data_IF_323253186013
#
_entry.id   IF_323253186013
#
_cell.length_a   1.000
_cell.length_b   1.000
_cell.length_c   1.000
_cell.angle_alpha   90.00
_cell.angle_beta   90.00
_cell.angle_gamma   90.00
#
_symmetry.space_group_name_H-M   'P 1'
#
loop_
_entity.id
_entity.type
_entity.pdbx_description
1 polymer ?
#
# COMPACT_ATOMS: atom_id res chain seq x y z
N UNK A 1 -4.64 13.70 -14.45
CA UNK A 1 -3.30 13.52 -14.08
C UNK A 1 -3.29 14.63 -12.60
N UNK A 2 -2.29 14.35 -11.37
CA UNK A 2 -2.18 15.41 -10.15
C UNK A 2 -3.07 15.15 -9.49
N UNK A 3 -4.24 14.28 -9.64
CA UNK A 3 -5.46 13.99 -8.46
C UNK A 3 -4.71 13.03 -7.29
N UNK A 4 -5.46 13.49 -5.75
CA UNK A 4 -4.33 12.99 -4.95
C UNK A 4 -5.38 11.68 -5.16
N UNK A 5 -4.87 10.26 -4.63
CA UNK A 5 -5.59 8.98 -4.69
C UNK A 5 -5.14 8.43 -3.08
N UNK A 6 -5.97 7.74 -2.93
CA UNK A 6 -6.29 7.09 -1.56
C UNK A 6 -6.11 5.84 -2.41
N UNK A 7 -4.82 4.76 -1.87
CA UNK A 7 -5.41 3.33 -2.23
C UNK A 7 -6.14 2.22 -1.42
N UNK A 8 -7.12 1.73 -1.56
CA UNK A 8 -7.80 1.08 -0.44
C UNK A 8 -7.92 -0.44 -0.45
N UNK A 9 -7.38 -1.43 -0.01
CA UNK A 9 -7.50 -2.95 -0.10
C UNK A 9 -7.89 -3.63 1.52
N UNK A 10 -8.31 -5.11 1.07
CA UNK A 10 -8.64 -5.51 2.40
C UNK A 10 -7.29 -5.85 3.35
N UNK A 11 -6.14 -6.58 2.61
CA UNK A 11 -4.94 -7.41 3.51
C UNK A 11 -3.95 -6.76 2.72
N UNK A 12 -3.23 -6.48 3.13
CA UNK A 12 -1.64 -6.40 2.72
C UNK A 12 -0.49 -7.59 3.19
N UNK A 13 -0.07 -7.80 2.27
CA UNK A 13 0.59 -9.30 2.49
C UNK A 13 2.10 -9.21 2.07
N UNK A 14 2.46 -9.69 0.95
CA UNK A 14 3.93 -9.43 0.51
C UNK A 14 4.00 -8.01 -0.45
N UNK A 15 2.67 -7.42 -0.63
CA UNK A 15 2.61 -6.04 -1.26
C UNK A 15 2.98 -5.86 -2.72
N UNK A 16 2.96 -7.17 -3.27
CA UNK A 16 3.31 -7.20 -4.85
C UNK A 16 1.94 -6.56 -5.37
N UNK A 17 1.05 -6.96 -5.47
CA UNK A 17 -0.26 -6.13 -5.74
C UNK A 17 -0.43 -4.49 -5.53
N UNK A 18 0.06 -4.24 -4.30
CA UNK A 18 -0.46 -2.66 -4.26
C UNK A 18 0.49 -2.35 -4.65
N UNK A 19 2.05 -3.06 -4.65
CA UNK A 19 2.77 -2.40 -5.16
C UNK A 19 3.00 -1.68 -6.56
N UNK A 20 2.51 -2.71 -7.56
CA UNK A 20 1.76 -2.73 -9.01
C UNK A 20 0.87 -1.74 -9.07
N UNK A 21 -0.12 -1.70 -8.11
CA UNK A 21 -1.40 -1.05 -8.36
C UNK A 21 -0.52 0.84 -8.48
N UNK A 22 0.47 0.79 -7.33
CA UNK A 22 1.17 2.12 -6.89
C UNK A 22 1.63 2.87 -8.55
N UNK A 23 2.58 1.82 -9.32
CA UNK A 23 3.05 2.24 -9.71
C UNK A 23 2.39 2.31 -11.46
N UNK A 24 1.50 1.57 -11.64
CA UNK A 24 0.50 2.11 -12.27
C UNK A 24 -0.20 3.58 -12.24
N UNK A 25 -0.50 3.27 -11.22
CA UNK A 25 -1.34 4.81 -10.66
C UNK A 25 -0.54 5.78 -11.25
N UNK A 26 0.57 5.95 -10.63
CA UNK A 26 1.68 6.98 -10.83
C UNK A 26 2.13 7.00 -12.31
N UNK A 27 2.09 5.83 -13.46
CA UNK A 27 2.33 5.80 -14.17
C UNK A 27 1.80 7.37 -15.02
N UNK A 28 -0.09 7.29 -14.88
CA UNK A 28 -0.72 8.14 -15.32
C UNK A 28 -1.05 9.25 -14.70
N UNK A 29 -0.38 9.46 -13.79
CA UNK A 29 0.00 10.55 -13.00
C UNK A 29 -0.71 11.19 -12.03
N UNK A 30 -1.52 10.04 -11.35
CA UNK A 30 -2.24 10.08 -10.01
C UNK A 30 -1.03 10.25 -8.90
N UNK A 31 -1.51 11.35 -7.60
CA UNK A 31 -0.28 11.54 -6.72
C UNK A 31 -1.00 10.10 -5.69
N UNK A 32 -0.23 9.24 -5.11
CA UNK A 32 -0.64 7.83 -4.43
C UNK A 32 -0.75 8.68 -3.04
N UNK A 33 -1.58 9.42 -2.06
CA UNK A 33 -1.14 10.05 -0.93
C UNK A 33 -1.14 9.28 -0.17
N UNK A 34 -1.56 7.72 -0.25
CA UNK A 34 -0.99 6.94 1.04
C UNK A 34 -2.21 6.03 0.66
N UNK A 35 -1.80 4.80 1.85
CA UNK A 35 -2.07 2.99 1.37
C UNK A 35 -3.45 2.81 2.64
N UNK A 36 -4.62 2.05 2.58
CA UNK A 36 -5.11 2.07 3.71
C UNK A 36 -5.86 1.05 3.73
N UNK A 37 -4.94 -0.17 4.63
CA UNK A 37 -5.82 -1.68 4.78
C UNK A 37 -6.25 -1.96 6.06
N UNK A 38 -7.35 -3.02 5.70
CA UNK A 38 -7.93 -3.56 7.12
C UNK A 38 -7.08 -4.60 8.17
N UNK A 39 -6.05 -5.43 7.01
CA UNK A 39 -5.29 -6.73 7.94
C UNK A 39 -3.84 -6.22 7.45
N UNK A 40 -2.93 -6.22 7.78
CA UNK A 40 -1.43 -6.23 7.47
C UNK A 40 -0.98 -7.29 8.14
N UNK A 41 0.26 -8.02 7.17
CA UNK A 41 0.67 -9.10 7.98
C UNK A 41 2.30 -8.61 7.65
N UNK A 42 2.56 -8.03 8.96
CA UNK A 42 3.75 -7.60 8.87
C UNK A 42 5.52 -8.17 8.42
N UNK A 43 4.99 -9.35 9.19
CA UNK A 43 6.46 -10.43 8.80
C UNK A 43 6.09 -10.78 6.79
N UNK A 44 5.70 -9.85 6.33
CA UNK A 44 5.92 -10.77 4.53
C UNK A 44 6.34 -8.91 3.83
N UNK A 45 6.43 -7.87 4.57
CA UNK A 45 6.87 -6.52 4.15
C UNK A 45 6.71 -5.97 3.71
N UNK A 46 4.68 -6.22 3.25
CA UNK A 46 4.67 -5.35 2.07
C UNK A 46 4.12 -3.78 2.34
N UNK A 47 3.59 -3.50 3.88
CA UNK A 47 3.69 -2.17 3.77
C UNK A 47 5.00 -1.42 3.94
N UNK A 48 6.20 -2.14 4.01
CA UNK A 48 7.40 -1.66 4.13
C UNK A 48 7.44 -1.45 2.98
N UNK A 49 7.70 -2.59 1.83
CA UNK A 49 7.65 -1.87 0.55
C UNK A 49 6.91 -0.57 0.22
N UNK A 50 5.62 -0.22 0.53
CA UNK A 50 4.95 0.95 0.17
C UNK A 50 5.66 1.95 0.81
N UNK A 51 6.35 1.49 2.03
CA UNK A 51 6.97 2.92 2.99
C UNK A 51 7.92 3.15 1.96
N UNK A 52 8.41 2.59 1.02
CA UNK A 52 9.76 2.41 0.68
C UNK A 52 9.80 3.34 -0.81
N UNK A 53 8.62 3.27 -1.35
CA UNK A 53 7.63 3.99 -2.55
C UNK A 53 7.50 5.33 -2.06
N UNK A 54 7.85 5.65 -0.53
CA UNK A 54 7.00 7.47 -0.19
C UNK A 54 5.40 7.22 -0.04
N UNK A 55 4.71 6.33 -0.08
CA UNK A 55 3.67 5.96 0.24
C UNK A 55 3.60 5.72 1.53
N UNK A 56 2.17 6.65 2.52
CA UNK A 56 1.67 6.68 4.43
C UNK A 56 1.29 5.00 4.01
N UNK A 57 1.60 3.95 5.09
CA UNK A 57 0.59 3.11 5.27
C UNK A 57 -0.13 3.36 6.31
N UNK A 58 -1.77 2.93 6.29
CA UNK A 58 -2.50 2.63 7.52
C UNK A 58 -3.10 1.63 7.42
N UNK A 59 -3.17 0.76 8.87
CA UNK A 59 -3.62 -0.49 8.92
C UNK A 59 -4.55 -0.27 10.16
N UNK A 60 -5.82 -0.94 9.80
CA UNK A 60 -6.72 -0.98 11.00
C UNK A 60 -6.67 -2.50 12.00
N UNK A 61 -6.02 -3.79 11.36
CA UNK A 61 -5.63 -4.84 12.07
C UNK A 61 -4.13 -5.28 11.77
N UNK A 62 -2.78 -5.67 12.85
CA UNK A 62 -1.81 -6.21 12.35
C UNK A 62 -1.70 -7.39 12.81
N UNK A 63 -1.65 -8.34 12.55
CA UNK A 63 -1.38 -9.76 12.58
C UNK A 63 0.47 -10.34 12.03
N UNK A 64 0.83 -10.27 12.98
CA UNK A 64 2.07 -11.04 13.17
C UNK A 64 2.16 -12.41 12.73
N UNK A 65 2.76 -13.42 12.02
CA UNK A 65 2.83 -14.55 11.22
C UNK A 65 3.54 -14.94 12.45
N UNK A 66 3.30 -16.24 12.89
CA UNK A 66 3.40 -17.10 13.39
C UNK A 66 2.56 -18.01 14.53
#
# INVERSE_FOLDING_TARGET
PGERVILVDDLIATGGTAEGAVKLLRQIGANVVAACFIIDLPDLGGADKLRAMDVPVRTLMTFEGH
#
